data_IF_058916906479
#
_entry.id   IF_058916906479
#
_cell.length_a   1.000
_cell.length_b   1.000
_cell.length_c   1.000
_cell.angle_alpha   90.00
_cell.angle_beta   90.00
_cell.angle_gamma   90.00
#
_symmetry.space_group_name_H-M   'P 1'
#
loop_
_entity.id
_entity.type
_entity.pdbx_description
1 polymer ?
#
# COMPACT_ATOMS: atom_id res chain seq x y z
N UNK A 1 8.76 -8.93 -3.68
CA UNK A 1 8.75 -10.31 -2.96
C UNK A 1 7.59 -10.48 -1.48
N UNK A 2 5.81 -10.56 -1.97
CA UNK A 2 5.47 -10.48 -1.51
C UNK A 2 5.57 -11.79 -0.02
N UNK A 3 5.78 -11.21 1.46
CA UNK A 3 5.74 -12.21 2.20
C UNK A 3 4.42 -12.38 2.39
N UNK A 4 4.11 -13.79 1.84
CA UNK A 4 2.55 -14.49 2.25
C UNK A 4 2.84 -15.49 3.22
N UNK A 5 2.68 -15.55 4.25
CA UNK A 5 2.74 -16.81 5.36
C UNK A 5 1.86 -18.26 4.64
N UNK A 6 2.08 -19.02 4.99
CA UNK A 6 0.95 -20.28 4.57
C UNK A 6 0.03 -20.46 4.84
N UNK A 7 -1.10 -19.18 5.43
CA UNK A 7 -2.42 -19.02 5.03
C UNK A 7 -2.74 -18.31 4.16
N UNK A 8 -1.90 -17.57 3.00
CA UNK A 8 -2.25 -16.93 2.26
C UNK A 8 -2.68 -14.84 2.53
N UNK A 9 -2.83 -14.85 3.61
CA UNK A 9 -2.40 -13.52 4.07
C UNK A 9 -1.28 -12.30 3.88
N UNK A 10 -1.62 -10.85 3.28
CA UNK A 10 -0.71 -10.19 3.60
C UNK A 10 -0.30 -9.86 4.48
N UNK A 11 0.79 -9.38 5.00
CA UNK A 11 1.06 -9.36 6.74
C UNK A 11 1.57 -7.87 6.58
N UNK A 12 1.45 -7.20 5.68
CA UNK A 12 1.85 -6.04 5.11
C UNK A 12 0.94 -4.65 4.89
N UNK A 13 0.78 -3.78 6.00
CA UNK A 13 0.16 -2.34 5.70
C UNK A 13 0.06 -2.16 4.34
N UNK A 14 -1.10 -2.18 3.40
CA UNK A 14 -1.07 -1.44 2.24
C UNK A 14 -1.38 -0.09 2.28
N UNK A 15 -0.60 0.68 1.71
CA UNK A 15 -0.46 2.37 1.85
C UNK A 15 -1.35 2.67 0.37
N UNK A 16 -1.83 3.68 0.26
CA UNK A 16 -2.51 4.22 -0.53
C UNK A 16 -1.43 4.09 -1.85
N UNK A 17 -0.74 3.91 -1.97
CA UNK A 17 0.49 4.31 -3.37
C UNK A 17 0.83 2.76 -3.18
N UNK A 18 1.01 1.53 -2.55
CA UNK A 18 0.94 -0.03 -2.72
C UNK A 18 -0.92 -0.20 -3.53
N UNK A 19 -1.30 0.18 -2.96
CA UNK A 19 -2.90 -0.74 -3.53
C UNK A 19 -3.30 0.10 -4.81
N UNK A 20 -2.57 1.28 -4.92
CA UNK A 20 -2.79 2.00 -6.56
C UNK A 20 -1.45 1.26 -7.49
N UNK A 21 -0.46 1.07 -7.12
CA UNK A 21 0.36 0.09 -8.00
C UNK A 21 -0.17 -0.97 -8.28
N UNK A 22 -1.06 -2.27 -7.19
CA UNK A 22 -1.82 -3.21 -7.39
C UNK A 22 -2.67 -3.23 -8.78
N UNK A 23 -3.07 -1.92 -8.64
CA UNK A 23 -4.25 -1.64 -9.62
C UNK A 23 -3.67 -1.42 -11.04
N UNK A 24 -2.23 -0.50 -11.15
CA UNK A 24 -1.78 -1.05 -11.98
C UNK A 24 -1.60 -1.96 -12.66
N UNK A 25 -0.96 -3.03 -11.57
CA UNK A 25 -0.51 -4.43 -12.33
C UNK A 25 -1.91 -4.88 -12.58
N UNK A 26 -2.81 -5.09 -12.05
CA UNK A 26 -3.93 -5.84 -12.49
C UNK A 26 -5.04 -5.07 -13.80
N UNK A 27 -4.94 -3.77 -13.93
CA UNK A 27 -5.14 -3.22 -15.58
C UNK A 27 -4.03 -3.73 -16.71
N UNK A 28 -2.56 -3.60 -16.31
CA UNK A 28 -1.97 -4.34 -17.01
C UNK A 28 -1.86 -5.45 -17.59
N UNK A 29 -2.20 -6.41 -16.38
CA UNK A 29 -2.60 -7.77 -16.71
C UNK A 29 -4.01 -8.04 -17.70
N UNK A 30 -4.82 -7.48 -17.48
CA UNK A 30 -5.69 -7.80 -18.30
C UNK A 30 -5.70 -7.12 -19.65
N UNK A 31 -4.89 -6.17 -20.04
CA UNK A 31 -4.71 -5.57 -21.63
C UNK A 31 -3.27 -6.10 -22.24
N UNK A 32 -2.65 -6.51 -21.68
CA UNK A 32 -1.42 -6.87 -22.01
C UNK A 32 -1.12 -7.95 -21.42
N UNK A 33 -1.63 -8.87 -21.43
CA UNK A 33 -1.22 -11.15 -21.73
C UNK A 33 0.01 -11.09 -21.78
N UNK A 34 0.51 -10.59 -23.50
CA UNK A 34 1.95 -10.91 -23.97
C UNK A 34 3.11 -10.21 -23.46
N UNK A 35 3.73 -8.98 -22.70
CA UNK A 35 4.37 -8.26 -22.55
C UNK A 35 4.88 -8.51 -21.71
N UNK A 36 6.14 -9.63 -21.01
CA UNK A 36 7.25 -9.17 -20.17
C UNK A 36 6.78 -7.44 -19.33
N UNK A 37 6.55 -7.04 -18.40
CA UNK A 37 6.55 -6.24 -17.71
C UNK A 37 7.96 -5.88 -16.92
N UNK A 38 8.71 -5.01 -17.10
CA UNK A 38 10.03 -4.46 -16.56
C UNK A 38 9.77 -3.90 -15.40
N UNK A 39 9.74 -5.08 -14.05
CA UNK A 39 9.60 -4.07 -12.65
C UNK A 39 9.80 -2.38 -12.75
N UNK A 40 11.20 -2.13 -13.16
CA UNK A 40 11.87 -0.89 -12.83
C UNK A 40 11.35 0.07 -14.18
N UNK A 41 10.70 0.25 -15.38
CA UNK A 41 9.74 0.60 -15.78
C UNK A 41 8.52 1.30 -15.65
N UNK A 42 7.91 -0.13 -14.89
CA UNK A 42 6.64 -0.07 -14.92
C UNK A 42 6.05 0.63 -13.29
N UNK A 43 7.49 0.34 -12.23
CA UNK A 43 6.99 1.26 -11.19
C UNK A 43 7.24 2.87 -11.37
N UNK A 44 7.94 3.06 -12.01
CA UNK A 44 8.24 4.55 -12.70
C UNK A 44 6.89 5.26 -13.47
N UNK A 45 6.36 4.44 -14.55
CA UNK A 45 5.13 4.82 -15.15
C UNK A 45 3.79 5.00 -14.28
N UNK A 46 4.05 3.97 -12.96
CA UNK A 46 3.03 4.16 -11.70
C UNK A 46 3.19 5.32 -10.90
N UNK A 47 4.22 5.50 -10.30
CA UNK A 47 4.74 6.56 -9.82
C UNK A 47 4.34 7.84 -10.69
N UNK A 48 4.28 8.39 -11.71
CA UNK A 48 3.95 9.23 -12.86
C UNK A 48 2.59 9.33 -12.97
N UNK A 49 1.92 8.29 -13.15
CA UNK A 49 0.57 8.18 -12.85
C UNK A 49 -0.13 8.85 -11.85
N UNK A 50 0.63 8.44 -10.47
CA UNK A 50 0.07 8.44 -9.18
C UNK A 50 -0.44 9.97 -8.86
N UNK A 51 1.12 10.57 -9.41
CA UNK A 51 1.28 12.37 -9.12
C UNK A 51 -0.18 13.07 -9.95
N UNK A 52 -0.35 12.48 -11.51
CA UNK A 52 -1.77 13.09 -12.38
C UNK A 52 -3.19 12.16 -11.98
N UNK A 53 -3.14 11.11 -10.97
CA UNK A 53 -4.09 10.98 -10.94
C UNK A 53 -5.04 12.40 -9.49
N UNK A 54 -6.15 11.74 -9.64
CA UNK A 54 -7.44 13.29 -9.16
C UNK A 54 -7.61 13.12 -7.58
N UNK A 55 -7.79 13.84 -6.46
CA UNK A 55 -7.86 14.04 -5.24
C UNK A 55 -9.16 12.69 -5.21
N UNK A 56 -10.12 12.76 -6.26
CA UNK A 56 -10.82 12.13 -6.19
C UNK A 56 -11.00 10.77 -6.18
N UNK A 57 -9.75 10.23 -7.05
CA UNK A 57 -9.54 8.74 -7.30
C UNK A 57 -8.87 8.36 -6.15
N UNK A 58 -7.67 9.14 -5.71
CA UNK A 58 -6.83 9.56 -4.44
C UNK A 58 -7.42 9.05 -3.14
N UNK A 59 -8.89 9.77 -2.90
CA UNK A 59 -9.71 9.63 -1.96
C UNK A 59 -10.37 7.82 -2.01
N UNK A 60 -10.60 7.16 -3.27
CA UNK A 60 -10.86 6.19 -3.04
C UNK A 60 -9.78 5.08 -2.53
N UNK A 61 -8.17 5.05 -2.83
CA UNK A 61 -7.40 4.47 -2.66
C UNK A 61 -7.18 4.57 -0.77
N UNK A 62 -7.81 5.72 -0.88
CA UNK A 62 -7.53 6.63 0.69
C UNK A 62 -8.23 5.54 2.34
N UNK A 63 -9.60 5.57 1.51
CA UNK A 63 -10.85 5.01 1.74
C UNK A 63 -9.87 3.14 1.97
N UNK A 64 -9.35 2.93 1.66
CA UNK A 64 -9.11 1.38 1.36
C UNK A 64 -7.79 1.37 2.36
N UNK A 65 -6.80 2.28 2.16
CA UNK A 65 -5.35 2.14 3.07
C UNK A 65 -6.20 2.24 4.38
N UNK A 66 -6.98 2.99 4.76
CA UNK A 66 -7.71 3.48 5.70
C UNK A 66 -8.20 2.04 6.39
N UNK A 67 -9.14 1.27 5.58
CA UNK A 67 -9.75 -0.33 6.22
C UNK A 67 -8.47 -1.15 5.85
N UNK A 68 -7.42 -1.22 5.70
CA UNK A 68 -6.15 -2.16 5.80
C UNK A 68 -5.36 -1.62 6.51
N UNK A 69 -5.22 -0.38 7.36
CA UNK A 69 -4.96 0.03 8.67
C UNK A 69 -5.48 -0.74 9.89
N UNK A 70 -7.16 -1.01 9.92
CA UNK A 70 -7.82 -1.62 10.61
C UNK A 70 -7.32 -2.92 10.75
N UNK A 71 -7.13 -3.74 9.15
CA UNK A 71 -7.19 -5.12 9.33
C UNK A 71 -5.68 -5.13 9.92
N UNK A 72 -4.58 -4.76 9.78
CA UNK A 72 -3.58 -4.89 9.59
C UNK A 72 -3.73 -5.05 11.21
N UNK A 73 -3.99 -4.04 11.92
CA UNK A 73 -3.88 -3.46 13.38
C UNK A 73 -4.27 -4.43 14.13
N UNK A 74 -5.82 -5.03 13.28
CA UNK A 74 -6.20 -6.17 14.23
C UNK A 74 -5.43 -7.22 13.86
N UNK A 75 -5.21 -7.77 12.82
CA UNK A 75 -4.30 -9.14 12.70
C UNK A 75 -2.46 -9.30 13.61
N UNK A 76 -2.46 -7.91 13.54
CA UNK A 76 -1.50 -7.36 14.55
C UNK A 76 -1.27 -7.82 15.92
N UNK A 77 -2.18 -6.91 15.77
CA UNK A 77 -2.33 -7.69 17.55
C UNK A 77 -2.82 -8.90 18.06
N UNK A 78 -3.14 -9.82 17.41
CA UNK A 78 -3.40 -11.38 17.57
C UNK A 78 -1.53 -11.76 17.52
N UNK A 79 -0.77 -11.18 16.65
CA UNK A 79 0.45 -11.59 16.13
C UNK A 79 1.84 -11.09 17.14
N UNK A 80 1.62 -9.73 17.84
CA UNK A 80 2.45 -9.39 19.24
C UNK A 80 2.05 -9.71 20.44
N UNK A 81 1.06 -10.27 20.51
CA UNK A 81 0.50 -10.94 21.67
C UNK A 81 1.10 -12.81 21.52
N UNK A 82 1.33 -12.99 20.60
CA UNK A 82 1.93 -14.14 20.05
C UNK A 82 3.40 -14.34 20.23
N UNK A 83 4.04 -12.88 19.71
CA UNK A 83 5.87 -13.00 19.42
C UNK A 83 6.17 -11.71 20.13
N UNK A 84 5.88 -11.24 21.47
CA UNK A 84 6.06 -10.04 22.22
C UNK A 84 6.95 -9.14 21.64
N UNK A 85 6.12 -8.76 20.38
CA UNK A 85 7.00 -7.18 19.67
C UNK A 85 5.95 -6.19 20.21
N UNK A 86 6.97 -5.33 20.12
CA UNK A 86 6.05 -4.03 20.75
C UNK A 86 5.52 -2.95 19.29
N UNK A 87 4.82 -3.14 19.29
CA UNK A 87 3.33 -3.00 18.09
C UNK A 87 3.60 -1.34 18.33
N UNK A 88 3.16 -0.63 19.63
CA UNK A 88 3.31 0.55 19.64
C UNK A 88 3.89 1.64 18.87
N UNK A 89 5.24 0.97 18.85
CA UNK A 89 6.05 2.35 17.77
C UNK A 89 6.03 2.27 16.57
N UNK A 90 5.76 0.85 15.97
CA UNK A 90 5.68 1.03 14.53
C UNK A 90 4.55 1.90 14.37
N UNK A 91 3.29 1.68 15.32
CA UNK A 91 1.77 2.41 14.71
C UNK A 91 2.10 3.69 14.77
N UNK A 92 2.95 4.20 15.42
CA UNK A 92 3.06 5.80 15.66
C UNK A 92 4.13 6.15 14.89
N UNK A 93 5.27 5.52 14.41
CA UNK A 93 6.17 6.08 12.85
C UNK A 93 5.43 5.99 11.56
N UNK A 94 4.17 4.65 11.28
CA UNK A 94 3.45 4.46 10.31
C UNK A 94 2.21 5.66 10.24
N UNK A 95 1.91 6.36 11.56
CA UNK A 95 0.72 7.42 11.30
C UNK A 95 2.20 9.08 10.84
N UNK A 96 3.13 9.01 11.09
CA UNK A 96 3.80 10.20 11.58
C UNK A 96 4.16 10.34 9.34
N UNK A 97 4.74 8.36 9.41
CA UNK A 97 4.93 8.44 7.96
C UNK A 97 3.78 8.82 7.15
N UNK A 98 2.50 8.58 7.21
CA UNK A 98 1.69 8.79 6.68
C UNK A 98 1.14 10.53 6.59
N UNK A 99 1.30 11.15 7.72
CA UNK A 99 1.26 12.36 7.76
C UNK A 99 2.72 13.44 7.17
N UNK A 100 3.45 12.36 7.10
CA UNK A 100 4.83 13.27 5.87
C UNK A 100 3.87 12.95 4.33
N UNK A 101 3.42 12.04 4.44
CA UNK A 101 3.05 11.77 2.84
C UNK A 101 1.85 12.65 2.16
N UNK A 102 1.02 13.14 2.97
CA UNK A 102 0.02 14.12 2.90
C UNK A 102 0.54 15.64 2.64
N UNK A 103 1.47 16.14 4.17
CA UNK A 103 1.98 16.94 3.27
C UNK A 103 2.91 17.42 2.31
N UNK A 104 3.94 16.28 1.61
CA UNK A 104 4.21 16.03 0.12
C UNK A 104 3.35 16.31 -0.76
N UNK A 105 1.97 15.71 -0.75
CA UNK A 105 0.88 15.93 -1.56
C UNK A 105 0.27 17.54 -1.70
N UNK A 106 -0.01 17.84 -0.52
CA UNK A 106 0.10 19.21 -0.33
C UNK A 106 0.96 20.51 -0.87
N UNK A 107 2.45 19.87 -0.48
CA UNK A 107 3.55 21.10 -1.37
C UNK A 107 3.89 20.81 -2.76
N UNK A 108 3.18 19.68 -3.79
CA UNK A 108 3.44 19.80 -5.14
C UNK A 108 2.33 20.12 -5.91
#
# INVERSE_FOLDING_TARGET
MELVDDTGGCYFRMSMKNLFDETCREEHKKKDLEVPVNFAEFSKKCSERWKTVSEKEKSKFDKMAKADKVRYDREMKDYGLAKGVAWKKVEEEVEEEEEEEEEKEEEE
#
